data_IF_910754771959
#
_entry.id   IF_910754771959
#
_cell.length_a   1.000
_cell.length_b   1.000
_cell.length_c   1.000
_cell.angle_alpha   90.00
_cell.angle_beta   90.00
_cell.angle_gamma   90.00
#
_symmetry.space_group_name_H-M   'P 1'
#
loop_
_entity.id
_entity.type
_entity.pdbx_description
1 polymer ?
#
# COMPACT_ATOMS: atom_id res chain seq x y z
N UNK A 1 -6.19 16.29 -6.52
CA UNK A 1 -7.24 15.96 -4.72
C UNK A 1 -5.84 14.76 -4.61
N UNK A 2 -5.01 14.90 -3.65
CA UNK A 2 -3.59 14.10 -3.56
C UNK A 2 -4.10 13.32 -2.33
N UNK A 3 -4.95 12.25 -1.92
CA UNK A 3 -4.69 11.83 -0.83
C UNK A 3 -3.66 10.85 -0.57
N UNK A 4 -2.59 12.20 0.77
CA UNK A 4 -1.60 11.46 0.65
C UNK A 4 -1.51 10.36 2.03
N UNK A 5 -1.38 9.00 1.90
CA UNK A 5 -1.43 8.20 2.38
C UNK A 5 -0.54 8.13 3.66
N UNK A 6 -0.63 8.02 4.88
CA UNK A 6 -0.30 8.08 6.28
C UNK A 6 0.70 6.96 6.97
N UNK A 7 1.51 7.00 8.01
CA UNK A 7 1.95 5.88 8.72
C UNK A 7 0.53 5.46 9.54
N UNK A 8 -0.48 4.19 9.77
CA UNK A 8 -1.13 3.81 10.54
C UNK A 8 -1.97 3.76 9.57
N UNK A 9 -2.05 4.15 8.34
CA UNK A 9 -3.48 3.68 7.42
C UNK A 9 -4.12 2.43 7.02
N UNK A 10 -4.92 2.25 7.23
CA UNK A 10 -5.49 0.94 6.56
C UNK A 10 -5.74 1.36 5.41
N UNK A 11 -5.23 0.07 4.29
CA UNK A 11 -5.23 0.39 2.79
C UNK A 11 -5.51 -0.79 1.98
N UNK A 12 -6.65 -1.07 1.79
CA UNK A 12 -6.59 -2.59 0.71
C UNK A 12 -5.61 -2.38 -0.82
N UNK A 13 -5.18 -3.31 -1.11
CA UNK A 13 -4.22 -3.46 -2.08
C UNK A 13 -5.25 -3.67 -3.23
N UNK A 14 -5.86 -2.87 -4.11
CA UNK A 14 -6.70 -2.22 -5.48
C UNK A 14 -6.42 -3.29 -6.59
N UNK A 15 -5.00 -3.12 -7.24
CA UNK A 15 -4.48 -3.69 -8.22
C UNK A 15 -3.54 -3.46 -8.37
N UNK A 16 -2.56 -4.59 -8.96
CA UNK A 16 -1.20 -4.39 -9.07
C UNK A 16 -0.58 -5.51 -10.18
N UNK A 17 0.07 -4.63 -10.96
CA UNK A 17 0.24 -5.14 -12.18
C UNK A 17 1.30 -6.39 -12.45
N UNK A 18 2.09 -6.89 -11.14
CA UNK A 18 2.96 -7.48 -11.17
C UNK A 18 3.70 -7.86 -9.97
N UNK A 19 3.05 -7.97 -8.86
CA UNK A 19 4.32 -8.55 -8.09
C UNK A 19 3.63 -9.71 -7.06
N UNK A 20 2.06 -9.70 -7.04
CA UNK A 20 1.58 -11.32 -6.40
C UNK A 20 -0.32 -11.21 -6.21
N UNK A 21 -0.71 -11.31 -7.46
CA UNK A 21 -2.25 -11.40 -7.52
C UNK A 21 -2.77 -12.61 -6.38
N UNK A 22 -2.04 -12.48 -5.41
CA UNK A 22 -2.99 -13.16 -3.64
C UNK A 22 -2.81 -12.00 -3.20
N UNK A 23 -2.02 -10.95 -3.29
CA UNK A 23 -2.43 -10.17 -1.80
C UNK A 23 -3.58 -8.90 -2.44
N UNK A 24 -4.13 -8.86 -3.81
CA UNK A 24 -5.24 -8.33 -4.12
C UNK A 24 -6.21 -8.30 -3.53
N UNK A 25 -6.89 -7.53 -2.40
CA UNK A 25 -8.07 -7.66 -2.21
C UNK A 25 -7.55 -7.39 -0.78
N UNK A 26 -6.56 -7.94 -0.33
CA UNK A 26 -6.45 -7.88 1.11
C UNK A 26 -6.08 -6.43 2.01
N UNK A 27 -6.55 -6.15 2.91
CA UNK A 27 -6.46 -5.32 3.75
C UNK A 27 -4.61 -4.93 4.37
N UNK A 28 -4.05 -4.22 4.31
CA UNK A 28 -2.83 -4.27 4.82
C UNK A 28 -2.97 -2.79 6.02
N UNK A 29 -1.95 -2.37 6.31
CA UNK A 29 -1.62 -1.04 7.34
C UNK A 29 -0.24 -0.56 6.55
N UNK A 30 -0.15 0.77 6.38
CA UNK A 30 0.35 1.75 5.95
C UNK A 30 2.07 1.79 6.77
N UNK A 31 3.03 1.29 7.07
CA UNK A 31 4.42 1.16 7.91
C UNK A 31 5.36 2.37 7.28
N UNK A 32 5.20 2.50 6.46
CA UNK A 32 6.24 3.93 6.17
C UNK A 32 6.24 4.23 4.87
N UNK A 33 6.57 5.51 4.19
CA UNK A 33 6.36 6.02 2.90
C UNK A 33 7.86 6.40 2.70
N UNK A 34 8.38 6.59 1.19
CA UNK A 34 9.06 6.33 0.62
C UNK A 34 9.08 7.24 -0.19
N UNK A 35 9.97 8.73 0.95
CA UNK A 35 9.60 10.08 0.17
C UNK A 35 10.67 9.61 -0.77
N UNK A 36 10.66 9.83 -2.06
CA UNK A 36 11.50 10.37 -3.10
C UNK A 36 11.78 9.55 -4.51
N UNK A 37 11.32 8.55 -4.05
CA UNK A 37 11.43 7.44 -5.07
C UNK A 37 10.15 7.21 -5.27
N UNK A 38 9.48 7.65 -6.67
CA UNK A 38 8.47 7.73 -7.30
C UNK A 38 6.71 7.12 -6.51
N UNK A 39 6.55 7.14 -5.44
CA UNK A 39 5.16 7.01 -4.41
C UNK A 39 4.81 5.55 -4.16
N UNK A 40 6.20 5.11 -3.79
CA UNK A 40 6.23 3.75 -3.14
C UNK A 40 6.12 3.58 -1.53
N UNK A 41 5.40 2.63 -0.96
CA UNK A 41 4.88 2.83 -0.09
C UNK A 41 4.92 1.27 0.95
N UNK A 42 5.60 1.32 2.25
CA UNK A 42 5.80 -0.20 2.69
C UNK A 42 4.53 -0.26 3.64
N UNK A 43 4.03 -1.40 3.30
CA UNK A 43 2.70 -2.13 3.84
C UNK A 43 2.70 -3.36 4.95
N UNK A 44 2.56 -3.05 5.67
CA UNK A 44 2.14 -4.89 6.26
C UNK A 44 1.04 -5.63 5.90
N UNK A 45 1.26 -6.76 5.58
CA UNK A 45 0.31 -7.20 4.99
C UNK A 45 0.17 -8.98 5.39
N UNK A 46 -0.62 -9.05 6.34
CA UNK A 46 -0.32 -10.76 7.10
C UNK A 46 1.02 -10.76 7.75
N UNK A 47 1.18 -9.60 8.55
CA UNK A 47 2.94 -9.72 9.62
C UNK A 47 3.81 -9.71 8.56
N UNK A 48 3.79 -9.76 6.82
CA UNK A 48 4.95 -9.13 5.97
C UNK A 48 4.72 -7.84 5.75
N UNK A 49 6.29 -7.38 5.65
CA UNK A 49 6.07 -6.23 5.14
C UNK A 49 6.50 -6.40 3.63
N UNK A 50 5.54 -5.53 2.70
CA UNK A 50 5.39 -5.57 1.18
C UNK A 50 5.18 -4.42 0.88
N UNK A 51 6.39 -4.03 -0.36
CA UNK A 51 6.41 -2.73 -0.83
C UNK A 51 5.23 -2.89 -1.89
N UNK A 52 4.55 -1.65 -1.85
CA UNK A 52 3.48 -1.19 -2.87
C UNK A 52 3.54 0.50 -3.29
N UNK A 53 3.35 0.53 -5.03
CA UNK A 53 2.92 2.06 -5.35
C UNK A 53 1.63 2.46 -4.53
N UNK A 54 2.05 3.80 -4.44
CA UNK A 54 0.61 4.37 -4.29
C UNK A 54 -0.74 4.48 -4.79
N UNK A 55 -0.73 4.26 -5.86
CA UNK A 55 -1.76 4.15 -6.71
C UNK A 55 -2.53 2.99 -6.69
N UNK A 56 -1.62 1.44 -6.66
CA UNK A 56 -1.86 0.27 -6.10
C UNK A 56 -3.16 0.08 -4.90
N UNK A 57 -3.11 1.17 -3.84
CA UNK A 57 -3.59 1.10 -2.73
C UNK A 57 -4.71 1.84 -2.76
N UNK A 58 -5.86 1.38 -2.36
CA UNK A 58 -6.96 2.30 -1.68
C UNK A 58 -7.08 2.64 -0.10
N UNK A 59 -7.32 3.47 0.35
CA UNK A 59 -7.14 3.35 1.83
C UNK A 59 -8.86 2.95 2.04
N UNK A 60 -8.96 2.62 3.01
CA UNK A 60 -10.00 2.08 3.84
C UNK A 60 -9.98 2.51 5.14
N UNK A 61 -11.39 3.44 4.87
CA UNK A 61 -11.96 4.50 6.05
C UNK A 61 -12.29 3.57 7.73
#
# INVERSE_FOLDING_TARGET
MTDVLKEGDRVKVASIPTVSRRLRGKIGVVEGLLTGIGGYVWVKVRGKRCLFHRETLERVM
#
